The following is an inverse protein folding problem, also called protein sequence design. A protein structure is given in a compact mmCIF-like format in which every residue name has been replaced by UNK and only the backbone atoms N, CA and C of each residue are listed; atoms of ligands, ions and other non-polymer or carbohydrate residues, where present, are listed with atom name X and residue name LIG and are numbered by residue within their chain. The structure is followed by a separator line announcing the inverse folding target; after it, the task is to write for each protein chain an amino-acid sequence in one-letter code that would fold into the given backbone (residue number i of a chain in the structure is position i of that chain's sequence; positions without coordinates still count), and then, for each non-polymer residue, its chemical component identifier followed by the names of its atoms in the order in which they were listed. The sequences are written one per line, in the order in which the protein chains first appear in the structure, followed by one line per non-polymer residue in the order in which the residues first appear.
data_IF_584035245192
#
_entry.id   IF_584035245192
#
_cell.length_a   1.000
_cell.length_b   1.000
_cell.length_c   1.000
_cell.angle_alpha   90.00
_cell.angle_beta   90.00
_cell.angle_gamma   90.00
#
_symmetry.space_group_name_H-M   'P 1'
#
loop_
_entity.id
_entity.type
_entity.pdbx_description
1 polymer ?
#
# COMPACT_ATOMS: atom_id res chain seq x y z
N UNK A 1 50.53 34.37 22.24
CA UNK A 1 49.62 35.75 21.14
C UNK A 1 48.42 35.08 21.80
N UNK A 2 47.54 35.17 22.39
CA UNK A 2 46.75 36.65 21.97
C UNK A 2 45.46 36.16 20.38
N UNK A 3 44.14 35.36 20.28
CA UNK A 3 42.92 35.37 21.34
C UNK A 3 42.14 35.97 20.55
N UNK A 4 41.28 35.07 20.31
CA UNK A 4 40.21 35.33 20.11
C UNK A 4 38.53 34.48 20.70
N UNK A 5 37.87 34.93 21.65
CA UNK A 5 36.37 34.18 21.96
C UNK A 5 35.65 34.62 21.37
N UNK A 6 34.76 33.97 20.22
CA UNK A 6 33.64 34.50 19.76
C UNK A 6 32.43 34.12 20.60
N UNK A 7 31.96 36.05 20.75
CA UNK A 7 30.86 36.26 21.65
C UNK A 7 29.45 36.08 20.87
N UNK A 8 28.71 35.06 21.10
CA UNK A 8 27.14 34.44 21.02
C UNK A 8 26.54 36.05 22.10
N UNK A 9 25.72 36.55 21.02
CA UNK A 9 24.90 37.69 21.64
C UNK A 9 23.63 37.11 21.56
N UNK A 10 23.04 37.18 22.73
CA UNK A 10 21.55 36.76 23.07
C UNK A 10 20.48 37.78 22.31
N UNK A 11 19.16 37.55 22.49
CA UNK A 11 18.05 38.46 22.69
C UNK A 11 17.25 38.86 21.03
N UNK A 12 15.87 38.90 20.99
CA UNK A 12 14.95 39.05 22.42
C UNK A 12 14.24 37.77 21.94
N UNK A 13 13.04 37.71 23.10
CA UNK A 13 12.09 37.51 23.63
C UNK A 13 10.69 38.15 22.62
N UNK A 14 9.93 37.34 21.81
CA UNK A 14 8.71 38.39 21.20
C UNK A 14 7.59 38.00 22.25
N UNK A 15 7.51 38.77 23.07
CA UNK A 15 6.22 38.22 24.02
C UNK A 15 4.76 38.54 23.28
N UNK A 16 3.50 38.41 23.30
CA UNK A 16 2.49 38.34 23.48
C UNK A 16 1.43 38.98 22.47
N UNK A 17 0.34 38.55 21.72
CA UNK A 17 -0.67 38.89 21.42
C UNK A 17 -2.13 37.95 22.03
N UNK A 18 -2.55 37.91 22.71
CA UNK A 18 -4.29 37.32 22.89
C UNK A 18 -5.16 38.01 22.05
N UNK A 19 -5.48 37.26 21.20
CA UNK A 19 -6.76 37.65 20.57
C UNK A 19 -7.86 36.34 21.75
N UNK A 20 -8.70 36.50 22.41
CA UNK A 20 -10.24 36.34 22.84
C UNK A 20 -11.65 36.51 22.05
N UNK A 21 -11.92 35.54 20.88
CA UNK A 21 -13.12 36.39 20.43
C UNK A 21 -14.13 35.05 19.86
N UNK A 22 -14.56 34.46 20.82
CA UNK A 22 -16.64 33.96 20.07
C UNK A 22 -16.53 32.80 19.74
N UNK A 23 -17.54 31.96 20.39
CA UNK A 23 -18.67 31.39 19.80
C UNK A 23 -18.78 29.84 20.08
N UNK A 24 -19.94 29.23 20.66
CA UNK A 24 -19.97 27.85 20.66
C UNK A 24 -21.47 27.65 19.72
N UNK A 25 -20.62 27.46 18.73
CA UNK A 25 -22.07 27.39 17.98
C UNK A 25 -22.08 25.33 17.43
N UNK A 26 -23.42 25.07 18.27
CA UNK A 26 -24.20 23.92 17.69
C UNK A 26 -24.17 22.23 17.08
N UNK A 27 -23.90 21.43 17.64
CA UNK A 27 -24.34 20.20 17.03
C UNK A 27 -25.39 20.28 15.88
N UNK A 28 -24.96 19.77 14.62
CA UNK A 28 -25.76 18.64 13.48
C UNK A 28 -24.83 17.70 13.40
N UNK A 29 -25.28 16.52 13.54
CA UNK A 29 -25.03 15.38 12.95
C UNK A 29 -26.06 15.49 11.82
N UNK A 30 -25.08 15.28 10.72
CA UNK A 30 -25.68 15.23 9.17
C UNK A 30 -24.97 14.07 8.96
N UNK A 31 -26.26 12.77 8.72
CA UNK A 31 -26.14 12.16 7.72
C UNK A 31 -24.89 11.75 6.88
N UNK A 32 -24.14 10.61 6.83
CA UNK A 32 -23.65 9.97 5.79
C UNK A 32 -24.58 9.91 4.92
N UNK A 33 -25.16 10.30 3.45
CA UNK A 33 -25.42 10.02 2.96
C UNK A 33 -24.67 8.86 1.98
N UNK A 34 -25.24 7.73 1.56
CA UNK A 34 -24.70 6.58 0.79
C UNK A 34 -23.94 7.12 -0.61
N UNK A 35 -23.13 7.53 -0.39
CA UNK A 35 -22.39 7.70 -1.59
C UNK A 35 -22.44 6.58 -2.64
N UNK A 36 -23.63 7.35 -3.53
CA UNK A 36 -23.85 5.99 -4.96
C UNK A 36 -22.84 6.45 -6.35
N UNK A 37 -22.02 5.32 -6.00
CA UNK A 37 -21.20 5.46 -7.29
C UNK A 37 -21.80 5.02 -8.66
N UNK A 38 -22.08 6.06 -9.41
CA UNK A 38 -21.96 5.93 -10.56
C UNK A 38 -21.50 5.13 -11.42
N UNK A 39 -22.29 3.99 -12.00
CA UNK A 39 -22.08 2.67 -12.11
C UNK A 39 -21.87 3.12 -13.71
N UNK A 40 -20.60 2.74 -13.76
CA UNK A 40 -19.80 3.49 -15.45
C UNK A 40 -20.52 2.55 -16.53
N UNK A 41 -20.83 3.06 -17.50
CA UNK A 41 -21.80 3.06 -18.39
C UNK A 41 -20.50 2.16 -19.61
N UNK A 42 -20.77 0.95 -19.68
CA UNK A 42 -19.80 0.06 -20.82
C UNK A 42 -19.80 0.59 -22.32
N UNK A 43 -20.33 1.31 -22.79
CA UNK A 43 -20.97 1.42 -24.06
C UNK A 43 -20.61 2.82 -24.63
N UNK A 44 -19.48 3.59 -24.97
CA UNK A 44 -19.04 4.18 -26.36
C UNK A 44 -17.51 4.39 -26.39
N UNK A 45 -16.91 4.37 -27.70
CA UNK A 45 -15.89 4.68 -27.98
C UNK A 45 -15.15 3.24 -28.21
N UNK A 46 -14.52 2.62 -29.33
CA UNK A 46 -14.79 2.90 -30.87
C UNK A 46 -13.65 3.60 -31.31
N UNK A 47 -12.23 2.60 -31.73
CA UNK A 47 -11.39 2.73 -32.73
C UNK A 47 -10.55 4.13 -33.16
N UNK A 48 -9.70 3.70 -33.23
CA UNK A 48 -8.56 4.53 -33.84
C UNK A 48 -7.09 3.57 -33.76
N UNK A 49 -6.87 3.19 -35.25
CA UNK A 49 -5.69 2.48 -35.63
C UNK A 49 -4.45 3.55 -35.87
N UNK A 50 -3.17 2.76 -35.26
CA UNK A 50 -2.50 3.17 -35.50
C UNK A 50 -0.94 2.52 -35.15
N UNK A 51 -0.25 1.82 -36.15
CA UNK A 51 0.92 1.22 -36.45
C UNK A 51 2.21 1.72 -36.26
N UNK A 52 2.82 0.88 -35.96
CA UNK A 52 4.28 0.91 -36.16
C UNK A 52 5.01 1.83 -35.45
N UNK A 53 6.22 0.56 -34.40
CA UNK A 53 7.04 0.03 -35.00
C UNK A 53 8.11 -1.39 -33.47
N UNK A 54 8.36 -1.93 -33.99
CA UNK A 54 9.35 -2.91 -34.09
C UNK A 54 10.79 -2.19 -32.87
N UNK A 55 10.92 -2.90 -31.74
CA UNK A 55 12.15 -2.93 -31.40
C UNK A 55 11.74 -4.38 -30.53
N UNK A 56 12.26 -5.14 -30.45
CA UNK A 56 13.72 -5.81 -30.75
C UNK A 56 14.56 -6.20 -28.73
N UNK A 57 13.91 -7.11 -28.46
CA UNK A 57 13.98 -8.31 -27.45
C UNK A 57 14.20 -9.69 -27.96
N UNK A 58 15.62 -9.62 -28.49
CA UNK A 58 16.15 -10.97 -28.80
C UNK A 58 17.62 -10.91 -28.01
N UNK A 59 17.76 -11.87 -27.08
CA UNK A 59 18.64 -12.49 -26.23
C UNK A 59 18.24 -12.92 -24.93
N UNK A 60 18.37 -13.85 -24.45
CA UNK A 60 19.25 -15.20 -24.23
C UNK A 60 18.41 -16.30 -23.71
N UNK A 61 18.15 -17.58 -24.86
CA UNK A 61 18.00 -18.81 -24.38
C UNK A 61 19.35 -19.51 -25.10
N UNK A 62 19.94 -19.56 -23.74
CA UNK A 62 21.10 -21.15 -23.39
C UNK A 62 20.53 -21.30 -22.30
N UNK A 63 20.11 -22.76 -21.84
CA UNK A 63 20.67 -23.80 -21.72
C UNK A 63 20.94 -23.65 -19.68
N UNK A 64 20.15 -24.30 -18.82
CA UNK A 64 20.59 -25.14 -18.11
C UNK A 64 20.02 -25.98 -17.75
N UNK A 65 20.00 -27.10 -18.34
CA UNK A 65 19.49 -28.45 -18.40
C UNK A 65 20.08 -28.90 -16.77
N UNK A 66 18.91 -28.86 -15.88
CA UNK A 66 18.88 -29.06 -14.62
C UNK A 66 17.61 -29.79 -13.70
N UNK A 67 18.24 -31.08 -13.95
CA UNK A 67 17.45 -32.17 -12.60
C UNK A 67 15.72 -31.99 -12.82
N UNK A 68 15.46 -33.23 -13.05
CA UNK A 68 13.78 -33.81 -12.64
C UNK A 68 14.01 -33.37 -10.96
N UNK A 69 12.78 -32.82 -10.92
CA UNK A 69 11.56 -33.04 -9.75
C UNK A 69 10.12 -33.13 -10.28
N UNK A 70 9.98 -34.24 -10.57
CA UNK A 70 8.38 -35.02 -10.28
C UNK A 70 8.31 -34.72 -8.61
N UNK A 71 7.51 -33.63 -7.94
CA UNK A 71 6.92 -34.09 -6.72
C UNK A 71 5.90 -35.24 -6.87
N UNK A 72 6.43 -36.62 -6.20
CA UNK A 72 5.24 -37.41 -5.82
C UNK A 72 4.39 -36.81 -5.49
N UNK A 73 3.10 -36.88 -5.82
CA UNK A 73 1.67 -36.75 -5.60
C UNK A 73 1.07 -37.67 -4.50
N UNK A 74 1.93 -37.11 -3.16
CA UNK A 74 1.42 -38.52 -2.38
C UNK A 74 0.37 -37.69 -1.61
N UNK A 75 -0.91 -38.26 -1.60
CA UNK A 75 -2.27 -38.42 -1.11
C UNK A 75 -2.20 -38.35 0.52
N UNK A 76 -1.79 -37.47 0.76
CA UNK A 76 -1.50 -37.72 2.67
C UNK A 76 -2.33 -36.39 2.87
N UNK A 77 -3.17 -37.28 3.69
CA UNK A 77 -4.81 -36.19 3.96
C UNK A 77 -4.58 -34.90 4.99
N UNK A 78 -5.43 -34.45 4.76
CA UNK A 78 -6.67 -34.04 5.48
C UNK A 78 -6.39 -33.96 7.16
N UNK A 79 -5.42 -33.50 7.45
CA UNK A 79 -4.57 -32.66 9.04
C UNK A 79 -4.09 -30.80 8.31
N UNK A 80 -5.06 -30.35 8.53
CA UNK A 80 -4.79 -28.65 8.45
C UNK A 80 -4.04 -28.78 9.96
N UNK A 81 -3.60 -27.60 10.19
CA UNK A 81 -2.87 -26.21 10.59
C UNK A 81 -2.15 -25.85 10.27
N UNK A 82 -2.17 -24.98 9.80
CA UNK A 82 -1.02 -23.55 10.16
C UNK A 82 0.58 -24.18 9.54
N UNK A 83 0.81 -24.43 8.54
CA UNK A 83 2.60 -24.06 7.87
C UNK A 83 2.47 -22.66 7.85
N UNK A 84 3.40 -22.24 8.41
CA UNK A 84 3.44 -20.84 8.98
C UNK A 84 4.26 -20.62 7.13
N UNK A 85 3.09 -19.72 6.65
CA UNK A 85 3.10 -19.17 5.41
C UNK A 85 4.50 -18.15 5.43
N UNK A 86 5.37 -18.27 3.78
CA UNK A 86 6.48 -17.89 3.59
C UNK A 86 6.16 -16.93 3.52
N UNK A 87 7.25 -15.87 3.56
CA UNK A 87 7.33 -14.14 3.26
C UNK A 87 6.55 -13.94 2.36
N UNK A 88 7.34 -14.68 1.34
CA UNK A 88 6.81 -14.52 -0.22
C UNK A 88 5.01 -14.51 -0.18
N UNK A 89 4.61 -15.72 0.09
CA UNK A 89 3.12 -16.06 -0.30
C UNK A 89 2.36 -14.87 1.33
N UNK A 90 2.90 -14.13 1.87
CA UNK A 90 2.11 -13.22 2.87
C UNK A 90 1.99 -12.32 1.81
N UNK A 91 3.41 -11.84 1.41
CA UNK A 91 3.36 -10.56 0.20
C UNK A 91 2.29 -10.65 -0.37
N UNK A 92 1.72 -12.32 -1.49
CA UNK A 92 1.31 -12.30 -2.57
C UNK A 92 -0.08 -12.01 -1.69
N UNK A 93 -0.85 -12.81 -0.73
CA UNK A 93 -1.58 -12.32 -0.08
C UNK A 93 -2.40 -11.19 -0.05
N UNK A 94 -1.62 -10.29 0.68
CA UNK A 94 -1.57 -8.70 0.43
C UNK A 94 -2.59 -8.04 -0.53
N UNK A 95 -1.32 -8.35 -1.85
CA UNK A 95 -1.48 -8.19 -2.93
C UNK A 95 -2.76 -8.26 -3.50
N UNK A 96 -3.07 -9.45 -3.41
CA UNK A 96 -4.13 -9.97 -3.97
C UNK A 96 -6.03 -9.72 -3.18
N UNK A 97 -5.64 -9.60 -1.55
CA UNK A 97 -6.84 -8.64 -0.81
C UNK A 97 -7.01 -7.82 -1.07
N UNK A 98 -5.96 -6.74 -1.35
CA UNK A 98 -5.95 -5.66 -1.99
C UNK A 98 -6.81 -5.38 -3.33
N UNK A 99 -6.39 -6.17 -4.62
CA UNK A 99 -7.22 -6.06 -5.95
C UNK A 99 -8.00 -6.11 -5.22
N UNK A 100 -8.74 -7.33 -4.33
CA UNK A 100 -10.14 -7.61 -4.78
C UNK A 100 -10.85 -6.73 -3.96
N UNK A 101 -10.51 -6.26 -2.76
CA UNK A 101 -11.28 -5.35 -2.06
C UNK A 101 -11.45 -3.95 -2.68
N UNK A 102 -10.17 -3.39 -3.21
CA UNK A 102 -10.37 -2.12 -4.14
C UNK A 102 -10.84 -2.33 -5.63
N UNK A 103 -10.98 -3.43 -5.94
CA UNK A 103 -11.53 -3.81 -7.13
C UNK A 103 -10.39 -3.13 -8.24
N UNK A 104 -9.51 -3.41 -7.98
CA UNK A 104 -8.22 -3.03 -8.92
C UNK A 104 -7.20 -3.63 -9.31
N UNK A 105 -6.78 -4.00 -10.52
CA UNK A 105 -5.82 -4.78 -10.99
C UNK A 105 -4.28 -4.83 -10.45
N UNK A 106 -3.46 -6.19 -10.73
CA UNK A 106 -2.38 -5.48 -9.60
C UNK A 106 -1.48 -5.22 -10.93
N UNK A 107 -1.31 -5.11 -11.96
CA UNK A 107 -1.07 -4.54 -12.65
C UNK A 107 -0.63 -2.93 -13.04
N UNK A 108 -1.80 -2.80 -12.45
CA UNK A 108 -2.33 -0.95 -11.79
C UNK A 108 -1.76 -0.50 -10.71
N UNK A 109 -1.83 -1.62 -9.54
CA UNK A 109 -1.35 -1.25 -8.48
C UNK A 109 0.22 -1.45 -8.45
N UNK A 110 1.21 -2.17 -9.21
CA UNK A 110 2.26 -1.88 -9.97
C UNK A 110 2.84 -0.97 -11.05
N UNK A 111 1.83 -0.23 -11.59
CA UNK A 111 2.26 0.14 -12.70
C UNK A 111 2.70 1.93 -12.30
N UNK A 112 3.11 3.00 -13.02
CA UNK A 112 3.34 4.16 -13.08
C UNK A 112 2.13 4.75 -12.66
N UNK A 113 1.01 5.08 -13.22
CA UNK A 113 -0.14 4.85 -12.91
C UNK A 113 -0.29 6.22 -11.60
N UNK A 114 -0.55 6.97 -11.36
CA UNK A 114 -0.80 8.13 -9.88
C UNK A 114 -2.74 8.06 -9.86
N UNK A 115 -3.62 7.65 -10.70
CA UNK A 115 -4.48 8.21 -10.20
C UNK A 115 -5.11 8.04 -9.13
N UNK A 116 -5.47 9.09 -8.73
CA UNK A 116 -6.45 8.92 -7.09
C UNK A 116 -6.97 8.02 -6.52
N UNK A 117 -7.84 7.01 -7.17
CA UNK A 117 -7.73 5.83 -6.66
C UNK A 117 -7.25 4.60 -6.55
N UNK A 118 -5.66 4.56 -7.01
CA UNK A 118 -4.93 3.98 -7.06
C UNK A 118 -4.04 4.33 -5.65
N UNK A 119 -4.44 5.20 -4.87
CA UNK A 119 -3.27 5.76 -4.02
C UNK A 119 -3.94 5.43 -2.58
N UNK A 120 -5.05 5.07 -2.46
CA UNK A 120 -5.51 4.01 -0.99
C UNK A 120 -5.28 2.97 -1.05
N UNK A 121 -5.64 1.80 -2.07
CA UNK A 121 -4.90 0.97 -2.01
C UNK A 121 -3.55 0.81 -1.73
N UNK A 122 -2.57 1.20 -2.49
CA UNK A 122 -1.27 1.03 -2.43
C UNK A 122 -0.77 1.80 -1.19
N UNK A 123 -1.21 2.42 -0.62
CA UNK A 123 -0.85 3.00 0.72
C UNK A 123 -1.38 2.04 1.74
N UNK A 124 -2.27 1.50 1.62
CA UNK A 124 -2.80 0.48 2.71
C UNK A 124 -1.84 -0.68 2.58
N UNK A 125 -1.48 -1.46 1.60
CA UNK A 125 -0.14 -2.24 1.14
C UNK A 125 1.04 -1.67 1.90
N UNK A 126 1.31 -0.86 1.70
CA UNK A 126 2.66 -0.17 2.49
C UNK A 126 2.84 -0.16 3.48
N UNK A 127 1.50 0.56 4.56
CA UNK A 127 1.48 0.23 5.46
C UNK A 127 1.16 -1.39 6.44
N UNK A 128 0.62 -2.22 5.51
CA UNK A 128 0.43 -3.83 5.67
C UNK A 128 1.70 -4.36 5.99
N UNK A 129 2.62 -4.04 5.06
CA UNK A 129 4.07 -5.12 5.06
C UNK A 129 4.60 -4.18 5.95
N UNK A 130 4.65 -2.96 6.42
CA UNK A 130 5.63 -2.43 7.04
C UNK A 130 5.32 -3.07 8.91
N UNK A 131 3.69 -3.36 8.93
CA UNK A 131 3.31 -4.34 10.00
C UNK A 131 3.44 -5.38 9.95
N UNK A 132 3.97 -6.10 9.62
CA UNK A 132 3.96 -7.92 8.99
C UNK A 132 4.75 -8.01 10.07
N UNK A 133 4.82 -8.61 11.11
CA UNK A 133 5.35 -9.20 12.28
C UNK A 133 5.42 -10.53 11.55
N UNK A 134 6.98 -11.42 12.17
CA UNK A 134 8.18 -11.05 13.01
C UNK A 134 9.00 -10.23 11.77
N UNK A 135 8.71 -9.82 10.72
CA UNK A 135 9.97 -9.11 9.48
C UNK A 135 8.90 -7.89 9.24
N UNK A 136 9.04 -6.92 9.35
CA UNK A 136 8.70 -5.95 8.65
C UNK A 136 9.45 -5.81 7.34
N UNK A 137 8.99 -5.55 6.31
CA UNK A 137 9.80 -5.63 5.08
C UNK A 137 10.16 -3.47 5.11
N UNK A 138 11.62 -3.47 4.89
CA UNK A 138 12.11 -2.04 4.52
C UNK A 138 11.62 -1.66 3.63
N UNK A 139 11.46 -0.06 2.92
CA UNK A 139 10.86 1.10 2.64
C UNK A 139 11.18 0.64 1.02
N UNK A 140 12.84 0.87 0.49
CA UNK A 140 13.12 -0.11 -0.62
C UNK A 140 12.90 -1.14 -0.81
N UNK A 141 12.63 -2.39 -0.38
CA UNK A 141 12.50 -3.72 -0.58
C UNK A 141 10.33 -3.42 -0.98
N UNK A 142 9.61 -3.05 -0.47
CA UNK A 142 8.45 -2.25 -0.59
C UNK A 142 8.20 -1.69 -1.80
N UNK A 143 9.16 -0.54 -2.29
CA UNK A 143 8.98 0.20 -3.25
C UNK A 143 9.40 -0.91 -4.53
N UNK A 144 10.07 -1.83 -4.54
CA UNK A 144 10.67 -3.16 -5.30
C UNK A 144 9.13 -3.75 -5.62
N UNK A 145 8.40 -4.02 -5.09
CA UNK A 145 7.74 -4.96 -4.22
C UNK A 145 6.56 -4.28 -5.44
N UNK A 146 6.79 -2.81 -5.50
CA UNK A 146 5.60 -2.23 -5.80
C UNK A 146 5.66 -1.56 -7.31
N UNK A 147 6.49 -1.76 -8.09
CA UNK A 147 6.59 -2.06 -9.26
C UNK A 147 8.54 -1.24 -9.36
N UNK A 148 9.22 -0.77 -8.08
CA UNK A 148 10.76 -0.01 -8.82
C UNK A 148 9.97 0.95 -8.08
N UNK A 149 9.19 1.48 -7.18
CA UNK A 149 9.24 2.77 -6.52
C UNK A 149 10.50 3.17 -5.66
N UNK A 150 10.79 4.52 -5.36
CA UNK A 150 11.38 4.77 -4.87
C UNK A 150 11.00 4.47 -3.28
N UNK A 151 12.49 4.32 -2.47
CA UNK A 151 12.04 4.00 -1.25
C UNK A 151 11.19 5.58 -0.13
N UNK A 152 11.41 6.88 -0.81
CA UNK A 152 10.79 7.75 -0.42
C UNK A 152 9.18 8.19 -0.53
N UNK A 153 9.19 7.19 -1.70
CA UNK A 153 7.47 7.35 -2.36
C UNK A 153 6.89 6.15 -1.50
N UNK A 154 7.44 5.16 -1.30
CA UNK A 154 7.13 3.96 -0.11
C UNK A 154 7.15 4.59 0.90
N UNK A 155 7.95 5.81 1.50
CA UNK A 155 7.61 5.99 2.54
C UNK A 155 6.09 7.33 2.69
N UNK A 156 6.75 8.07 1.88
CA UNK A 156 5.39 8.84 1.74
C UNK A 156 3.83 7.58 1.85
N UNK A 157 4.00 6.82 0.73
CA UNK A 157 2.24 6.38 0.88
C UNK A 157 2.39 5.77 2.30
N UNK A 158 3.35 5.01 3.12
CA UNK A 158 3.12 4.53 4.39
C UNK A 158 2.33 5.80 5.07
N UNK A 159 2.89 7.38 5.63
CA UNK A 159 2.55 8.35 5.85
C UNK A 159 1.02 9.00 5.03
N UNK A 160 0.87 8.56 4.41
CA UNK A 160 -0.53 8.75 3.62
C UNK A 160 -1.66 7.79 4.39
N UNK A 161 -0.90 6.60 4.55
CA UNK A 161 -1.96 5.10 4.85
C UNK A 161 -2.13 5.64 6.18
N UNK A 162 -1.21 6.10 7.12
CA UNK A 162 -1.51 6.31 8.52
C UNK A 162 -2.85 7.30 8.84
N UNK A 163 -2.37 8.35 7.60
CA UNK A 163 -3.65 9.29 7.79
C UNK A 163 -4.90 9.16 7.53
N UNK A 164 -4.98 8.27 6.37
CA UNK A 164 -6.40 7.81 5.50
C UNK A 164 -7.01 7.06 6.95
N UNK A 165 -6.37 5.77 7.73
CA UNK A 165 -6.61 5.14 8.95
C UNK A 165 -7.30 5.95 10.00
N UNK A 166 -6.54 7.30 10.11
CA UNK A 166 -7.07 8.11 11.31
C UNK A 166 -8.49 8.52 11.04
N UNK A 167 -8.39 8.90 9.81
CA UNK A 167 -9.44 9.70 8.93
C UNK A 167 -11.08 8.55 9.26
N UNK A 168 -10.69 7.46 8.57
CA UNK A 168 -11.56 7.01 8.35
C UNK A 168 -11.56 5.45 8.88
N UNK A 169 -12.41 4.52 9.67
CA UNK A 169 -12.01 3.71 10.68
C UNK A 169 -12.49 2.13 9.28
N UNK A 170 -13.50 2.27 8.17
CA UNK A 170 -13.52 1.58 7.35
C UNK A 170 -11.77 1.28 6.89
N UNK A 171 -11.24 2.47 6.31
CA UNK A 171 -9.82 2.37 5.88
C UNK A 171 -9.08 1.48 7.02
N UNK A 172 -9.31 1.89 8.16
CA UNK A 172 -8.71 1.23 9.02
C UNK A 172 -8.41 -0.04 9.26
N UNK A 173 -10.12 -0.51 9.77
CA UNK A 173 -10.30 -1.88 9.41
C UNK A 173 -9.62 -2.69 8.28
N UNK A 174 -10.12 -1.92 7.11
CA UNK A 174 -9.52 -2.69 5.94
C UNK A 174 -7.47 -3.05 5.61
N UNK A 175 -7.28 -2.17 6.46
CA UNK A 175 -5.47 -2.26 6.44
C UNK A 175 -5.02 -3.24 7.49
N UNK A 176 -6.05 -3.33 8.58
CA UNK A 176 -6.13 -4.81 9.85
C UNK A 176 -6.05 -6.02 9.05
N UNK A 177 -7.23 -6.36 8.33
CA UNK A 177 -7.45 -7.14 7.63
C UNK A 177 -6.22 -7.79 6.39
N UNK A 178 -5.73 -6.91 5.92
CA UNK A 178 -4.59 -7.11 5.00
C UNK A 178 -3.47 -8.37 6.39
N UNK A 179 -3.51 -7.42 7.60
CA UNK A 179 -2.34 -7.46 8.25
C UNK A 179 -2.86 -9.37 8.77
N UNK A 180 -4.19 -9.42 9.09
CA UNK A 180 -5.00 -10.39 9.37
C UNK A 180 -4.35 -11.69 8.74
N UNK A 181 -5.07 -11.39 7.24
CA UNK A 181 -4.86 -12.90 6.19
C UNK A 181 -3.30 -12.66 6.01
N UNK A 182 -2.24 -11.75 6.16
CA UNK A 182 -0.89 -12.43 6.12
C UNK A 182 -0.19 -13.20 7.55
N UNK A 183 -0.77 -12.57 8.46
CA UNK A 183 -0.85 -13.64 9.62
C UNK A 183 -0.97 -15.23 9.42
N UNK A 184 -2.10 -15.34 8.26
CA UNK A 184 -2.61 -16.62 8.10
C UNK A 184 -4.14 -17.11 8.87
N UNK A 185 -4.79 -15.44 9.47
CA UNK A 185 -6.13 -15.96 9.87
C UNK A 185 -7.23 -15.99 8.56
N UNK A 186 -8.39 -16.83 8.61
CA UNK A 186 -8.72 -17.17 7.83
C UNK A 186 -9.88 -15.91 7.65
N UNK A 187 -9.80 -15.87 5.57
CA UNK A 187 -10.59 -14.97 5.54
C UNK A 187 -12.06 -15.25 5.71
N UNK A 188 -12.93 -14.19 6.88
CA UNK A 188 -14.60 -14.54 7.02
C UNK A 188 -14.69 -14.35 8.57
N UNK A 189 -13.57 -14.46 9.49
CA UNK A 189 -13.51 -14.06 11.10
C UNK A 189 -13.96 -12.53 10.88
N UNK A 190 -15.45 -12.53 10.86
CA UNK A 190 -15.61 -10.87 11.67
C UNK A 190 -17.00 -11.20 12.39
N UNK A 191 -16.83 -10.71 13.42
CA UNK A 191 -17.72 -10.88 14.26
C UNK A 191 -19.07 -9.77 13.13
#
# INVERSE_FOLDING_TARGET
MRGSVRRWSSAPTGSMKSSPGAAPGKAVCSDLAPQDHPRADPRRAGRAAGARRRAGWRRDRRRGQGRDHRPRRGDDGGLAVTAALTRGERVTRIFDEACRRWSVDLAELRGPSRLGNLIPPRAAIVVALRQLTPEPLSYPVIGEKLGGRDHSAAHNLAHRGHQLARRSTGYRAAVDDLIAIARGAPQGLRP
#
